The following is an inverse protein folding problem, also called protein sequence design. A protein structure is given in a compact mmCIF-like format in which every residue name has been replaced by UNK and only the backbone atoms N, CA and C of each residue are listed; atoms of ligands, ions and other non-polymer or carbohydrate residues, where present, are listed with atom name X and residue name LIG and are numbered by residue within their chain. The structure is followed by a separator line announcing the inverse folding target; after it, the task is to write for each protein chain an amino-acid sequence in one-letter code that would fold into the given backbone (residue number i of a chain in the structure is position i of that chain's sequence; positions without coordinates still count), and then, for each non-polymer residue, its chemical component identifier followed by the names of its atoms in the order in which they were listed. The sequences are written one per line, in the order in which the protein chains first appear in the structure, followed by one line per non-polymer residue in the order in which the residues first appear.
data_IF_799099630601
#
_entry.id   IF_799099630601
#
_cell.length_a   1.000
_cell.length_b   1.000
_cell.length_c   1.000
_cell.angle_alpha   90.00
_cell.angle_beta   90.00
_cell.angle_gamma   90.00
#
_symmetry.space_group_name_H-M   'P 1'
#
loop_
_entity.id
_entity.type
_entity.pdbx_description
1 polymer ?
#
# COMPACT_ATOMS: atom_id res chain seq x y z
N UNK A 1 -5.65 9.20 2.72
CA UNK A 1 -6.01 9.29 1.68
C UNK A 1 -7.26 8.57 1.33
N UNK A 2 -8.08 8.47 0.38
CA UNK A 2 -9.81 7.37 1.00
C UNK A 2 -9.50 6.37 -0.44
N UNK A 3 -9.73 4.96 0.04
CA UNK A 3 -9.97 4.23 -1.53
C UNK A 3 -11.18 3.31 -1.62
N UNK A 4 -11.41 2.84 -2.45
CA UNK A 4 -12.29 1.81 -2.49
C UNK A 4 -12.36 -0.16 -2.53
N UNK A 5 -11.54 -0.19 -2.20
CA UNK A 5 -11.51 -2.27 -2.20
C UNK A 5 -12.95 -2.96 -2.14
N UNK A 6 -13.12 -3.62 -3.12
CA UNK A 6 -14.47 -4.46 -3.00
C UNK A 6 -15.79 -3.54 -2.06
N UNK A 7 -15.58 -2.61 -3.20
CA UNK A 7 -17.33 -1.91 -2.88
C UNK A 7 -17.18 -1.24 -1.43
N UNK A 8 -16.14 -1.34 -0.69
CA UNK A 8 -16.07 -0.76 1.03
C UNK A 8 -15.31 0.42 1.18
N UNK A 9 -15.77 1.62 1.05
CA UNK A 9 -14.86 2.80 1.27
C UNK A 9 -13.77 2.53 2.74
N UNK A 10 -12.37 2.95 2.56
CA UNK A 10 -11.87 2.65 3.38
C UNK A 10 -10.39 3.77 3.45
N UNK A 11 -9.77 3.90 4.15
CA UNK A 11 -8.79 4.64 4.04
C UNK A 11 -7.16 4.25 4.34
N UNK A 12 -6.44 5.08 3.57
CA UNK A 12 -5.29 4.39 3.32
C UNK A 12 -4.19 5.10 4.42
N UNK A 13 -3.55 4.03 4.95
CA UNK A 13 -2.34 4.67 6.48
C UNK A 13 -1.20 3.87 5.54
N UNK A 14 0.26 4.95 6.18
CA UNK A 14 1.25 4.60 5.80
C UNK A 14 2.26 4.66 7.01
N UNK A 15 2.86 2.95 7.26
CA UNK A 15 3.79 2.36 7.89
C UNK A 15 5.07 2.08 7.34
N UNK A 16 5.80 1.29 8.53
CA UNK A 16 6.98 0.79 7.79
C UNK A 16 7.34 -0.72 8.37
N UNK A 17 7.84 -1.47 7.54
CA UNK A 17 8.40 -2.62 7.79
C UNK A 17 9.27 -2.70 8.49
N UNK A 18 9.67 -3.33 9.84
CA UNK A 18 10.44 -3.68 10.74
C UNK A 18 11.86 -3.92 10.68
N UNK A 19 12.03 -4.88 9.66
CA UNK A 19 12.97 -5.35 9.29
C UNK A 19 14.13 -4.24 8.15
N UNK A 20 13.50 -3.74 6.97
CA UNK A 20 14.24 -3.46 5.88
C UNK A 20 13.77 -1.57 5.65
N UNK A 21 12.79 -1.14 6.73
CA UNK A 21 12.18 -0.03 6.80
C UNK A 21 11.51 0.09 5.21
N UNK A 22 11.09 -0.85 4.54
CA UNK A 22 10.56 -0.76 3.33
C UNK A 22 8.67 0.09 3.67
N UNK A 23 8.09 1.16 3.23
CA UNK A 23 7.11 1.81 3.39
C UNK A 23 5.83 0.16 3.04
N UNK A 24 5.07 0.36 3.95
CA UNK A 24 3.96 -0.46 3.85
C UNK A 24 2.96 0.60 4.10
N UNK A 25 1.81 -0.06 2.72
CA UNK A 25 0.94 0.57 2.89
C UNK A 25 -0.61 -0.55 3.39
N UNK A 26 -1.58 0.09 4.25
CA UNK A 26 -2.71 -0.30 4.99
C UNK A 26 -3.81 0.47 4.26
N UNK A 27 -5.07 -0.42 3.83
CA UNK A 27 -6.20 -0.18 3.93
C UNK A 27 -6.90 -0.05 5.36
N UNK A 28 -7.53 0.76 5.99
CA UNK A 28 -8.24 0.69 7.26
C UNK A 28 -9.38 1.16 7.61
N UNK A 29 -10.52 0.64 7.71
CA UNK A 29 -12.01 1.12 7.91
C UNK A 29 -12.20 1.28 9.44
N UNK A 30 -13.05 2.36 9.38
CA UNK A 30 -13.65 2.68 11.02
C UNK A 30 -14.70 2.23 10.81
N UNK A 31 -15.37 1.64 12.14
CA UNK A 31 -16.55 0.56 11.88
C UNK A 31 -17.27 1.99 13.13
N UNK A 32 -18.89 1.67 12.88
CA UNK A 32 -19.51 2.71 13.22
C UNK A 32 -20.01 2.62 15.18
N UNK A 33 -19.33 3.55 15.32
CA UNK A 33 -19.44 3.22 16.92
C UNK A 33 -18.28 2.26 17.63
N UNK A 34 -17.01 1.89 17.25
CA UNK A 34 -15.79 1.47 17.54
C UNK A 34 -14.74 2.43 17.02
N UNK A 35 -13.86 2.77 18.80
CA UNK A 35 -13.28 3.34 18.27
C UNK A 35 -11.57 2.70 17.64
N UNK A 36 -11.35 1.45 17.47
CA UNK A 36 -10.59 0.81 16.93
C UNK A 36 -10.66 0.76 15.37
N UNK A 37 -9.55 0.96 14.56
CA UNK A 37 -9.79 0.67 13.04
C UNK A 37 -9.56 -0.50 12.68
N UNK A 38 -10.53 -1.33 11.70
CA UNK A 38 -10.32 -2.77 10.90
C UNK A 38 -9.14 -2.70 9.81
N UNK A 39 -7.92 -3.09 9.86
CA UNK A 39 -7.04 -3.83 8.79
C UNK A 39 -7.84 -4.25 7.92
N UNK A 40 -8.52 -3.78 6.61
CA UNK A 40 -8.95 -4.67 5.33
C UNK A 40 -7.59 -5.17 4.36
N UNK A 41 -7.11 -4.54 4.25
CA UNK A 41 -5.73 -5.31 3.46
C UNK A 41 -4.40 -4.44 3.42
N UNK A 42 -2.77 -5.38 4.04
CA UNK A 42 -2.33 -4.67 3.92
C UNK A 42 -1.57 -4.76 2.07
N UNK A 43 -1.30 -3.81 1.53
CA UNK A 43 -1.37 -3.64 0.19
C UNK A 43 0.24 -4.08 -0.41
N UNK A 44 1.32 -3.53 0.39
CA UNK A 44 2.58 -4.11 0.24
C UNK A 44 2.88 -5.46 0.92
N UNK A 45 3.81 -6.05 0.38
CA UNK A 45 4.99 -6.64 1.13
C UNK A 45 5.76 -6.78 1.46
N UNK A 46 6.38 -7.13 2.71
CA UNK A 46 7.95 -7.13 3.07
C UNK A 46 8.21 -7.83 1.86
N UNK A 47 9.64 -7.51 1.47
CA UNK A 47 10.91 -8.20 0.49
C UNK A 47 12.29 -8.45 1.63
N UNK A 48 12.71 -9.25 0.81
CA UNK A 48 14.42 -9.36 1.60
C UNK A 48 15.25 -8.39 1.19
N UNK A 49 14.64 -7.06 0.08
CA UNK A 49 16.01 -6.20 -0.02
C UNK A 49 14.83 -4.66 0.45
N UNK A 50 15.61 -3.69 1.01
CA UNK A 50 15.36 -2.03 0.86
C UNK A 50 14.90 -1.58 -0.38
N UNK A 51 13.93 -1.08 -0.44
CA UNK A 51 13.66 -0.03 -1.58
C UNK A 51 13.74 0.97 -1.21
N UNK A 52 13.91 2.16 -1.80
CA UNK A 52 13.93 3.45 -1.42
C UNK A 52 12.34 4.24 -1.49
N UNK A 53 12.56 5.06 -0.37
CA UNK A 53 10.99 5.06 0.74
C UNK A 53 10.43 5.55 -0.19
N UNK A 54 10.24 6.48 -1.83
CA UNK A 54 9.26 6.65 -2.44
C UNK A 54 9.17 5.72 -3.01
N UNK A 55 9.23 5.08 -3.01
CA UNK A 55 8.34 3.32 -3.70
C UNK A 55 8.11 2.48 -3.15
N UNK A 56 7.39 1.45 -3.37
CA UNK A 56 6.37 0.19 -2.67
C UNK A 56 6.48 -1.08 -3.72
N UNK A 57 6.54 -2.07 -2.67
CA UNK A 57 6.10 -3.17 -4.02
C UNK A 57 4.78 -3.85 -3.30
N UNK A 58 3.97 -3.78 -4.09
CA UNK A 58 2.34 -4.16 -4.02
C UNK A 58 2.37 -5.45 -4.30
N UNK A 59 1.54 -6.20 -3.49
CA UNK A 59 0.89 -7.45 -3.04
C UNK A 59 0.16 -7.73 -3.56
N UNK A 60 -0.01 -7.73 -5.19
CA UNK A 60 -1.00 -7.64 -6.12
C UNK A 60 -1.48 -8.99 -6.04
N UNK A 61 -1.97 -10.29 -5.41
CA UNK A 61 -2.07 -11.53 -5.50
C UNK A 61 -2.81 -12.12 -4.47
N UNK A 62 -3.69 -12.88 -4.12
CA UNK A 62 -4.60 -13.88 -3.01
C UNK A 62 -5.45 -12.81 -2.54
N UNK A 63 -5.28 -12.45 -1.22
CA UNK A 63 -6.56 -11.31 -1.18
C UNK A 63 -6.60 -10.20 -1.67
N UNK A 64 -5.67 -9.66 -1.89
CA UNK A 64 -5.30 -8.27 -2.32
C UNK A 64 -5.61 -7.93 -4.61
N UNK A 65 -5.87 -9.21 -4.60
CA UNK A 65 -6.03 -9.39 -6.29
C UNK A 65 -6.90 -7.99 -6.79
N UNK A 66 -6.72 -7.18 -7.77
CA UNK A 66 -6.90 -5.56 -8.02
C UNK A 66 -6.61 -4.49 -6.93
N UNK A 67 -5.61 -4.75 -6.21
CA UNK A 67 -5.25 -3.73 -5.49
C UNK A 67 -4.42 -2.59 -6.09
N UNK A 68 -3.71 -2.94 -7.33
CA UNK A 68 -2.77 -1.95 -8.07
C UNK A 68 -3.84 -0.63 -8.50
N UNK A 69 -5.06 -1.13 -8.98
CA UNK A 69 -5.98 0.07 -9.63
C UNK A 69 -6.70 0.46 -8.49
N UNK A 70 -6.60 0.09 -7.22
CA UNK A 70 -7.83 0.85 -6.15
C UNK A 70 -6.54 1.72 -5.71
N UNK A 71 -5.25 1.67 -5.63
CA UNK A 71 -4.55 2.35 -5.21
C UNK A 71 -3.83 3.38 -5.98
N UNK A 72 -4.06 3.42 -7.30
CA UNK A 72 -3.72 4.27 -8.51
C UNK A 72 -5.04 5.35 -8.43
N UNK A 73 -6.51 4.40 -8.67
CA UNK A 73 -7.43 5.28 -8.90
C UNK A 73 -7.96 6.08 -7.41
N UNK A 74 -7.28 6.02 -6.61
CA UNK A 74 -7.27 6.28 -4.96
C UNK A 74 -5.55 7.72 -5.19
N UNK A 75 -4.75 7.45 -6.31
CA UNK A 75 -4.17 8.64 -5.85
C UNK A 75 -3.05 8.54 -5.61
N UNK A 76 -2.74 6.99 -4.61
CA UNK A 76 -1.35 6.66 -3.95
C UNK A 76 -0.32 6.35 -4.55
N UNK A 77 -0.22 5.44 -6.08
CA UNK A 77 1.06 5.03 -6.79
C UNK A 77 0.23 5.74 -8.34
N UNK A 78 1.88 5.89 -8.61
CA UNK A 78 1.90 5.82 -10.34
C UNK A 78 0.93 4.75 -10.91
N UNK A 79 0.58 4.78 -12.41
CA UNK A 79 0.35 4.08 -13.05
C UNK A 79 1.00 2.62 -13.41
N UNK A 80 2.02 3.68 -13.87
CA UNK A 80 3.24 2.70 -14.12
C UNK A 80 4.13 1.95 -13.45
N UNK A 81 4.32 1.00 -13.20
CA UNK A 81 4.96 0.22 -12.63
C UNK A 81 6.93 0.20 -12.77
N UNK A 82 7.95 0.41 -11.77
CA UNK A 82 9.05 0.78 -12.64
C UNK A 82 10.11 -0.85 -12.18
N UNK A 83 9.94 -1.71 -11.66
CA UNK A 83 10.62 -3.02 -12.05
C UNK A 83 9.25 -4.10 -11.18
N UNK A 84 10.09 -5.06 -10.14
CA UNK A 84 9.68 -6.26 -10.07
C UNK A 84 10.63 -7.02 -9.34
N UNK A 85 10.31 -7.63 -7.73
CA UNK A 85 10.71 -8.03 -7.19
C UNK A 85 10.19 -9.66 -7.00
N UNK A 86 10.85 -10.55 -7.17
CA UNK A 86 10.31 -11.83 -6.88
C UNK A 86 10.36 -12.47 -5.25
N UNK A 87 8.68 -12.93 -4.95
CA UNK A 87 8.48 -13.21 -3.84
C UNK A 87 7.88 -14.84 -4.19
N UNK A 88 9.08 -15.48 -4.24
CA UNK A 88 8.67 -17.51 -4.35
C UNK A 88 8.01 -17.62 -5.54
N UNK A 89 6.69 -17.96 -5.61
CA UNK A 89 5.92 -17.87 -6.49
C UNK A 89 5.12 -16.63 -7.36
N UNK A 90 5.12 -16.00 -6.37
CA UNK A 90 4.34 -14.41 -6.76
C UNK A 90 5.75 -13.21 -7.44
N UNK A 91 5.27 -12.08 -7.44
CA UNK A 91 6.15 -11.02 -7.82
C UNK A 91 5.54 -10.10 -7.51
N UNK A 92 5.95 -9.44 -6.55
CA UNK A 92 5.70 -8.01 -6.64
C UNK A 92 6.17 -6.82 -7.05
N UNK A 93 5.25 -5.77 -8.13
CA UNK A 93 5.87 -4.92 -8.52
C UNK A 93 6.11 -3.99 -7.77
N UNK A 94 7.22 -3.40 -8.10
CA UNK A 94 7.36 -1.34 -7.83
C UNK A 94 7.27 -0.39 -8.35
N UNK A 95 6.40 0.21 -7.63
CA UNK A 95 5.79 1.18 -7.68
C UNK A 95 6.28 2.70 -6.97
N UNK A 96 6.28 4.05 -7.71
CA UNK A 96 6.38 4.72 -7.39
C UNK A 96 5.08 5.68 -6.57
N UNK A 97 5.48 5.81 -5.24
CA UNK A 97 4.01 6.91 -4.67
C UNK A 97 4.49 8.36 -5.55
N UNK A 98 2.80 8.70 -5.24
CA UNK A 98 2.19 9.82 -5.95
C UNK A 98 3.32 11.21 -5.31
N UNK A 99 2.73 12.59 -5.31
CA UNK A 99 3.96 13.36 -4.55
C UNK A 99 2.65 13.71 -3.00
N UNK A 100 1.84 13.70 -3.57
CA UNK A 100 0.34 13.61 -2.66
C UNK A 100 0.66 12.55 -1.32
N UNK A 101 0.89 11.18 -1.82
CA UNK A 101 1.10 10.56 -0.93
C UNK A 101 2.67 10.44 -0.13
N UNK A 102 3.35 10.87 -0.82
CA UNK A 102 4.20 11.00 0.06
C UNK A 102 4.19 12.70 0.89
N UNK A 103 3.41 13.50 0.51
CA UNK A 103 3.49 14.16 1.55
C UNK A 103 2.18 13.74 3.05
N UNK A 104 1.30 13.26 2.39
CA UNK A 104 0.41 12.32 3.29
C UNK A 104 1.18 11.51 4.61
N UNK A 105 2.18 10.65 3.93
CA UNK A 105 3.10 10.01 4.25
C UNK A 105 4.06 10.98 5.76
N UNK A 106 4.75 11.73 5.49
CA UNK A 106 5.64 12.69 5.91
C UNK A 106 4.83 13.55 7.58
N UNK A 107 3.54 13.91 6.65
CA UNK A 107 2.58 14.60 7.87
C UNK A 107 2.09 13.56 9.04
N UNK A 108 2.31 12.32 8.71
CA UNK A 108 1.82 11.26 9.79
C UNK A 108 3.37 10.63 10.39
N UNK A 109 4.30 11.22 10.46
CA UNK A 109 5.59 10.52 11.04
C UNK A 109 5.68 11.63 11.97
#
# INVERSE_FOLDING_TARGET
MNAVLNKKKCTVTFDHYEDNNNVAIQLVKKRRGQSEEELLATATVNTSIGIRQDFVAIKGWSENTGIEEVLIEAGVICEEAVGAIPCGMAVAKVFPLTEEAKEVMKNNQ
#
